data_IF_181167380619
#
_entry.id   IF_181167380619
#
_cell.length_a   1.000
_cell.length_b   1.000
_cell.length_c   1.000
_cell.angle_alpha   90.00
_cell.angle_beta   90.00
_cell.angle_gamma   90.00
#
_symmetry.space_group_name_H-M   'P 1'
#
loop_
_entity.id
_entity.type
_entity.pdbx_description
1 polymer ?
#
# COMPACT_ATOMS: atom_id res chain seq x y z
N UNK A 1 -10.49 -35.04 -5.55
CA UNK A 1 -9.12 -35.76 -6.44
C UNK A 1 -9.45 -37.05 -6.70
N UNK A 2 -9.15 -37.26 -7.97
CA UNK A 2 -8.95 -38.55 -8.52
C UNK A 2 -7.86 -38.72 -9.00
N UNK A 3 -6.90 -40.08 -8.77
CA UNK A 3 -5.58 -40.36 -9.41
C UNK A 3 -6.12 -41.67 -10.57
N UNK A 4 -5.34 -41.73 -11.93
CA UNK A 4 -5.58 -42.47 -12.41
C UNK A 4 -4.20 -43.15 -12.79
N UNK A 5 -4.00 -44.49 -12.39
CA UNK A 5 -2.21 -44.71 -11.90
C UNK A 5 -2.33 -46.00 -13.57
N UNK A 6 -1.68 -45.29 -14.72
CA UNK A 6 -1.80 -46.27 -15.93
C UNK A 6 -0.70 -47.72 -15.63
N UNK A 7 -1.34 -48.77 -15.32
CA UNK A 7 -0.50 -49.88 -15.05
C UNK A 7 0.99 -49.94 -16.52
N UNK A 8 0.01 -50.04 -17.46
CA UNK A 8 1.22 -50.32 -18.52
C UNK A 8 2.36 -49.25 -19.03
N UNK A 9 1.98 -48.21 -18.26
CA UNK A 9 3.58 -47.50 -18.42
C UNK A 9 4.09 -46.28 -17.30
N UNK A 10 3.56 -47.12 -15.67
CA UNK A 10 3.90 -46.65 -14.58
C UNK A 10 3.89 -45.02 -14.41
N UNK A 11 2.69 -44.54 -15.31
CA UNK A 11 2.47 -42.71 -15.11
C UNK A 11 0.85 -43.10 -14.56
N UNK A 12 1.01 -41.78 -13.29
CA UNK A 12 0.25 -41.61 -12.79
C UNK A 12 -0.60 -39.59 -12.73
N UNK A 13 -2.00 -39.96 -13.45
CA UNK A 13 -2.60 -38.98 -13.36
C UNK A 13 -3.81 -38.14 -12.42
N UNK A 14 -3.44 -36.99 -12.04
CA UNK A 14 -4.21 -36.50 -11.10
C UNK A 14 -4.88 -35.54 -11.79
N UNK A 15 -6.47 -35.79 -11.44
CA UNK A 15 -7.89 -35.10 -12.22
C UNK A 15 -8.13 -34.29 -10.48
N UNK A 16 -8.88 -33.13 -11.20
CA UNK A 16 -9.90 -32.77 -9.93
C UNK A 16 -10.99 -32.18 -10.77
N UNK A 17 -12.04 -32.06 -10.16
CA UNK A 17 -13.52 -31.72 -10.68
C UNK A 17 -13.42 -29.99 -10.28
N UNK A 18 -12.48 -29.46 -9.46
CA UNK A 18 -12.60 -28.40 -9.02
C UNK A 18 -11.12 -27.47 -9.68
N UNK A 19 -10.97 -26.35 -9.84
CA UNK A 19 -10.02 -25.66 -10.80
C UNK A 19 -9.06 -25.52 -9.23
N UNK A 20 -8.04 -26.30 -9.16
CA UNK A 20 -7.18 -26.40 -8.22
C UNK A 20 -5.68 -27.09 -9.03
N UNK A 21 -4.34 -26.39 -8.13
CA UNK A 21 -2.99 -26.72 -8.54
C UNK A 21 -2.85 -28.40 -7.64
N UNK A 22 -2.71 -28.83 -8.44
CA UNK A 22 -2.00 -30.21 -8.40
C UNK A 22 -0.64 -30.32 -7.45
N UNK A 23 0.20 -29.08 -8.02
CA UNK A 23 1.45 -29.30 -6.88
C UNK A 23 1.43 -28.56 -5.36
N UNK A 24 0.62 -27.46 -5.37
CA UNK A 24 0.41 -26.86 -4.75
C UNK A 24 -0.75 -27.07 -4.04
N UNK A 25 -1.71 -27.56 -3.71
CA UNK A 25 -2.71 -28.03 -3.37
C UNK A 25 -3.90 -26.54 -2.84
N UNK A 26 -4.21 -26.17 -3.45
CA UNK A 26 -4.10 -24.48 -3.72
C UNK A 26 -5.48 -24.66 -4.29
N UNK A 27 -7.28 -24.49 -4.49
CA UNK A 27 -8.37 -24.82 -4.93
C UNK A 27 -8.58 -23.36 -5.28
N UNK A 28 -9.55 -22.84 -6.39
CA UNK A 28 -9.69 -21.72 -6.68
C UNK A 28 -11.27 -22.19 -6.71
N UNK A 29 -12.23 -20.79 -6.70
CA UNK A 29 -13.63 -20.66 -7.46
C UNK A 29 -13.52 -20.36 -8.23
N UNK A 30 -14.75 -20.88 -8.50
CA UNK A 30 -15.61 -21.09 -9.99
C UNK A 30 -15.27 -19.54 -10.62
N UNK A 31 -14.56 -19.23 -11.95
CA UNK A 31 -14.37 -17.93 -13.10
C UNK A 31 -15.63 -17.25 -12.80
N UNK A 32 -15.71 -15.93 -11.92
CA UNK A 32 -17.06 -14.90 -12.70
C UNK A 32 -16.20 -13.50 -12.93
N UNK A 33 -17.71 -12.94 -13.48
CA UNK A 33 -17.43 -11.63 -13.69
C UNK A 33 -17.11 -10.57 -12.67
N UNK A 34 -17.59 -11.06 -11.47
CA UNK A 34 -17.97 -9.86 -10.44
C UNK A 34 -15.75 -10.20 -9.50
N UNK A 35 -15.22 -11.67 -10.00
CA UNK A 35 -13.91 -11.28 -9.25
C UNK A 35 -13.04 -10.46 -9.95
N UNK A 36 -13.74 -9.95 -11.08
CA UNK A 36 -12.77 -8.86 -12.39
C UNK A 36 -12.96 -7.45 -11.97
N UNK A 37 -13.96 -7.61 -10.98
CA UNK A 37 -14.72 -5.94 -10.73
C UNK A 37 -13.51 -5.78 -9.40
N UNK A 38 -12.50 -4.42 -9.51
CA UNK A 38 -12.17 -4.03 -8.15
C UNK A 38 -13.44 -3.03 -7.38
N UNK A 39 -14.21 -3.29 -7.78
CA UNK A 39 -15.67 -2.35 -7.18
C UNK A 39 -16.39 -3.99 -6.23
N UNK A 40 -16.17 -4.87 -6.08
CA UNK A 40 -16.54 -6.00 -5.45
C UNK A 40 -15.77 -6.50 -4.82
N UNK A 41 -16.10 -6.51 -3.30
CA UNK A 41 -15.13 -7.59 -2.57
C UNK A 41 -14.60 -8.65 -2.77
N UNK A 42 -15.08 -9.42 -3.65
CA UNK A 42 -14.34 -10.86 -4.86
C UNK A 42 -13.63 -10.49 -5.19
N UNK A 43 -13.54 -9.55 -5.62
CA UNK A 43 -12.59 -9.14 -6.86
C UNK A 43 -11.55 -8.01 -6.80
N UNK A 44 -11.60 -7.30 -5.35
CA UNK A 44 -11.04 -6.32 -5.25
C UNK A 44 -9.71 -6.32 -3.81
N UNK A 45 -8.44 -5.72 -4.36
CA UNK A 45 -7.09 -6.12 -3.42
C UNK A 45 -7.96 -6.02 -2.11
N UNK A 46 -7.40 -6.81 -1.23
CA UNK A 46 -8.10 -7.04 0.32
C UNK A 46 -7.31 -5.57 1.00
N UNK A 47 -6.01 -4.87 0.51
CA UNK A 47 -5.10 -4.64 1.26
C UNK A 47 -5.28 -3.47 0.93
N UNK A 48 -5.80 -2.33 -0.15
CA UNK A 48 -6.16 -0.96 -0.75
C UNK A 48 -7.80 -1.43 -0.93
N UNK A 49 -8.64 -1.80 -0.61
CA UNK A 49 -9.92 -2.19 -0.86
C UNK A 49 -10.22 -1.88 -1.94
N UNK A 50 -9.35 -2.49 -3.30
CA UNK A 50 -9.72 -1.86 -4.82
C UNK A 50 -9.17 -0.46 -5.48
N UNK A 51 -8.71 0.46 -4.41
CA UNK A 51 -7.95 1.38 -4.74
C UNK A 51 -6.63 1.57 -5.71
N UNK A 52 -5.81 0.44 -4.99
CA UNK A 52 -4.70 0.39 -6.01
C UNK A 52 -3.84 1.35 -5.08
N UNK A 53 -3.93 2.46 -4.50
CA UNK A 53 -3.45 3.24 -3.91
C UNK A 53 -3.54 2.97 -2.48
N UNK A 54 -2.55 3.14 -1.78
CA UNK A 54 -2.47 3.62 0.19
C UNK A 54 -2.02 4.76 -0.32
N UNK A 55 -2.64 5.51 1.26
CA UNK A 55 -2.47 6.63 1.54
C UNK A 55 -1.04 6.37 2.78
N UNK A 56 0.48 6.68 2.56
CA UNK A 56 1.12 6.81 3.60
C UNK A 56 2.02 8.05 3.94
N UNK A 57 2.30 8.37 5.37
CA UNK A 57 2.97 9.31 5.90
C UNK A 57 4.70 9.64 4.88
N UNK A 58 4.87 10.73 4.40
CA UNK A 58 5.58 10.70 3.73
C UNK A 58 7.13 11.45 4.72
N UNK A 59 7.94 11.24 5.39
CA UNK A 59 9.34 11.58 5.90
C UNK A 59 9.78 12.95 5.57
N UNK A 60 9.62 13.04 3.92
CA UNK A 60 10.19 14.85 3.09
C UNK A 60 8.75 15.80 3.40
N UNK A 61 7.34 14.90 3.62
CA UNK A 61 6.75 16.33 4.00
C UNK A 61 6.95 16.51 5.59
N UNK A 62 7.53 15.49 6.22
CA UNK A 62 7.34 15.90 7.81
C UNK A 62 8.70 17.10 7.74
N UNK A 63 9.58 16.61 7.39
CA UNK A 63 10.89 17.54 7.23
C UNK A 63 11.19 18.16 5.91
N UNK A 64 10.35 19.28 5.53
CA UNK A 64 10.78 19.79 4.69
C UNK A 64 12.15 20.21 4.50
N UNK A 65 12.62 21.24 4.85
CA UNK A 65 13.41 21.70 5.32
C UNK A 65 14.86 20.66 6.22
N UNK A 66 15.37 20.24 5.42
CA UNK A 66 16.46 19.69 6.25
C UNK A 66 17.99 20.38 6.78
N UNK A 67 18.12 21.68 6.63
CA UNK A 67 18.95 22.58 7.08
C UNK A 67 18.27 23.45 8.61
N UNK A 68 16.89 23.41 8.56
CA UNK A 68 16.39 23.76 9.96
C UNK A 68 16.68 22.82 11.17
N UNK A 69 16.67 23.56 12.50
CA UNK A 69 16.81 22.52 13.64
C UNK A 69 15.50 22.25 14.18
N UNK A 70 15.29 21.18 15.39
CA UNK A 70 14.09 20.78 16.27
C UNK A 70 13.58 22.38 16.61
N UNK A 71 14.00 23.11 16.88
CA UNK A 71 13.83 24.14 17.76
C UNK A 71 13.41 24.96 16.99
N UNK A 72 13.75 25.31 15.35
CA UNK A 72 13.32 26.35 14.04
C UNK A 72 12.11 25.27 13.56
N UNK A 73 11.77 24.70 13.82
CA UNK A 73 10.55 23.82 13.26
C UNK A 73 10.96 23.25 12.19
N UNK A 74 11.95 22.31 12.18
CA UNK A 74 12.25 21.48 11.36
C UNK A 74 11.14 19.92 10.84
N UNK A 75 10.62 19.81 12.15
CA UNK A 75 9.36 19.08 12.05
C UNK A 75 8.16 20.00 11.81
N UNK A 76 7.89 19.47 10.55
CA UNK A 76 6.49 21.01 10.04
C UNK A 76 5.29 20.18 10.72
N UNK A 77 4.91 19.21 11.23
CA UNK A 77 4.28 18.85 11.80
C UNK A 77 3.49 19.18 13.49
N UNK A 78 5.21 19.54 14.17
CA UNK A 78 5.32 19.65 15.29
C UNK A 78 5.32 21.36 15.80
N UNK A 79 6.02 21.99 14.38
CA UNK A 79 6.23 23.17 14.90
C UNK A 79 7.47 23.43 15.47
N UNK A 80 7.68 24.80 15.46
CA UNK A 80 8.73 25.66 15.99
C UNK A 80 8.99 25.33 17.86
N UNK A 81 9.60 25.60 18.37
CA UNK A 81 9.87 25.61 19.95
C UNK A 81 8.36 26.52 20.80
N UNK A 82 7.56 25.31 21.09
CA UNK A 82 6.70 25.77 22.40
C UNK A 82 6.64 25.08 23.12
N UNK A 83 5.55 25.49 24.32
CA UNK A 83 5.38 24.64 25.38
C UNK A 83 4.01 23.77 25.16
N UNK A 84 4.21 22.81 24.63
CA UNK A 84 3.82 21.81 23.93
C UNK A 84 3.96 20.53 24.55
N UNK A 85 3.24 19.75 25.62
CA UNK A 85 3.35 18.43 26.12
C UNK A 85 4.35 17.50 25.13
N UNK A 86 4.29 17.48 23.54
CA UNK A 86 4.37 16.79 22.23
C UNK A 86 5.99 17.23 22.36
N UNK A 87 5.92 18.77 22.23
CA UNK A 87 7.81 18.95 22.48
C UNK A 87 8.84 18.97 23.47
N UNK A 88 7.90 18.82 24.71
CA UNK A 88 8.02 18.56 26.05
C UNK A 88 8.91 17.10 25.69
N UNK A 89 8.03 16.47 25.29
CA UNK A 89 8.64 15.02 25.23
C UNK A 89 9.67 14.74 24.08
N UNK A 90 10.00 15.58 23.17
CA UNK A 90 11.26 15.37 22.44
C UNK A 90 12.86 16.13 23.04
N UNK A 91 11.98 17.26 24.38
CA UNK A 91 13.15 17.66 25.16
C UNK A 91 13.67 16.85 25.68
N UNK A 92 12.57 15.97 26.28
CA UNK A 92 13.05 14.45 27.42
C UNK A 92 13.95 13.79 26.47
N UNK A 93 13.73 13.11 25.08
CA UNK A 93 14.87 12.38 24.51
C UNK A 93 16.27 12.84 24.39
N UNK A 94 15.91 14.00 23.79
CA UNK A 94 17.63 15.03 23.78
C UNK A 94 18.17 15.06 24.62
N UNK A 95 17.78 15.23 25.46
CA UNK A 95 18.83 14.73 27.18
C UNK A 95 18.82 13.24 27.37
N UNK A 96 17.86 12.32 26.83
CA UNK A 96 18.41 11.25 27.36
C UNK A 96 19.37 10.56 26.47
N UNK A 97 19.33 10.80 25.07
CA UNK A 97 20.23 10.02 23.33
C UNK A 97 21.01 11.07 23.63
N UNK A 98 21.16 12.04 24.42
CA UNK A 98 22.44 12.94 24.02
C UNK A 98 22.65 13.66 22.71
N UNK A 99 21.22 14.22 22.43
CA UNK A 99 21.67 14.99 20.81
C UNK A 99 21.03 16.72 21.11
N UNK A 100 21.05 17.47 20.14
CA UNK A 100 20.92 18.48 20.08
C UNK A 100 19.86 19.13 19.84
N UNK A 101 19.18 19.61 19.82
CA UNK A 101 17.83 20.70 19.45
C UNK A 101 17.97 21.46 18.10
N UNK A 102 19.18 22.17 18.43
CA UNK A 102 19.38 22.73 17.64
C UNK A 102 20.65 23.27 16.51
N UNK A 103 21.05 21.69 16.43
CA UNK A 103 21.49 21.54 15.19
C UNK A 103 20.52 21.08 13.92
N UNK A 104 21.06 21.76 12.67
CA UNK A 104 20.09 21.36 11.33
C UNK A 104 19.92 19.51 11.61
N UNK A 105 18.71 19.29 11.23
CA UNK A 105 18.31 18.19 11.00
C UNK A 105 19.17 17.17 10.29
N UNK A 106 19.71 17.48 8.93
CA UNK A 106 20.43 16.71 8.54
C UNK A 106 21.90 16.49 9.16
N UNK A 107 22.19 17.08 10.00
CA UNK A 107 23.65 16.77 11.10
C UNK A 107 23.50 15.86 12.40
N UNK A 108 22.11 15.86 12.32
CA UNK A 108 21.65 14.55 13.39
C UNK A 108 21.63 13.37 12.71
N UNK A 109 22.07 12.57 13.38
CA UNK A 109 22.86 10.66 13.76
C UNK A 109 20.98 9.89 12.84
N UNK A 110 21.60 9.42 11.92
CA UNK A 110 20.42 8.28 11.79
C UNK A 110 19.64 7.92 12.53
N UNK A 111 20.11 7.27 14.03
CA UNK A 111 19.80 6.64 14.36
C UNK A 111 18.61 7.48 15.58
N UNK A 112 18.97 8.94 15.38
CA UNK A 112 18.28 9.60 16.04
C UNK A 112 16.85 9.89 15.25
N UNK A 113 17.11 10.41 13.62
CA UNK A 113 16.00 10.78 12.95
C UNK A 113 15.29 9.87 12.77
N UNK A 114 15.83 8.62 13.24
CA UNK A 114 14.32 6.98 12.69
C UNK A 114 13.74 7.11 14.52
N UNK A 115 14.43 7.29 15.39
CA UNK A 115 14.02 7.33 16.50
C UNK A 115 12.93 8.76 17.00
N UNK A 116 12.96 9.74 16.29
CA UNK A 116 11.82 11.23 16.45
C UNK A 116 10.87 10.56 15.36
N UNK A 117 10.88 10.12 14.07
CA UNK A 117 10.20 9.70 13.03
C UNK A 117 10.00 8.09 13.39
N UNK A 118 9.65 7.35 13.85
CA UNK A 118 9.19 6.36 14.16
C UNK A 118 9.14 5.67 15.83
N UNK A 119 9.48 5.96 16.73
CA UNK A 119 9.61 6.23 17.52
C UNK A 119 10.49 5.01 18.49
N UNK A 120 10.06 4.94 19.54
CA UNK A 120 11.26 3.73 20.46
C UNK A 120 11.07 2.57 20.02
N UNK A 121 10.25 1.60 19.28
CA UNK A 121 10.28 0.24 19.22
C UNK A 121 9.45 0.18 20.00
N UNK A 122 8.65 0.30 20.96
CA UNK A 122 8.02 -0.25 22.13
C UNK A 122 8.59 -0.19 23.61
N UNK A 123 10.04 0.13 23.34
CA UNK A 123 10.59 0.63 24.65
C UNK A 123 10.36 1.79 25.06
N UNK A 124 10.32 1.17 26.84
CA UNK A 124 10.15 2.68 27.42
C UNK A 124 10.97 3.56 27.87
N UNK A 125 11.36 5.14 27.23
CA UNK A 125 12.14 5.54 28.47
C UNK A 125 11.87 6.49 29.17
N UNK A 126 13.05 6.65 30.34
CA UNK A 126 12.87 7.29 31.50
C UNK A 126 12.17 8.81 30.56
N UNK A 127 11.42 9.51 30.99
CA UNK A 127 11.20 11.25 30.57
C UNK A 127 11.28 11.80 32.21
N UNK A 128 12.36 12.82 32.02
CA UNK A 128 12.38 13.39 33.00
C UNK A 128 12.05 15.00 32.97
N UNK A 129 10.95 15.50 33.75
CA UNK A 129 10.33 17.03 33.53
C UNK A 129 11.16 17.64 34.65
N UNK A 130 11.33 18.98 34.68
CA UNK A 130 11.70 19.73 35.16
C UNK A 130 10.87 21.35 34.97
N UNK A 131 10.45 21.55 35.63
CA UNK A 131 9.37 22.88 35.90
C UNK A 131 9.69 23.50 37.35
N UNK A 132 9.90 24.58 37.33
CA UNK A 132 9.90 25.99 38.15
C UNK A 132 10.09 25.61 39.56
N UNK A 133 8.74 24.71 40.04
CA UNK A 133 8.18 24.12 41.32
C UNK A 133 8.19 22.92 41.24
N UNK A 134 8.21 21.83 40.21
CA UNK A 134 8.01 20.53 40.24
C UNK A 134 8.71 19.96 39.56
N UNK A 135 9.38 18.53 39.70
CA UNK A 135 9.98 18.00 38.70
C UNK A 135 9.47 16.40 38.89
N UNK A 136 8.87 15.76 38.24
CA UNK A 136 8.04 14.78 37.41
C UNK A 136 8.86 13.69 36.64
N UNK A 137 9.07 12.87 36.87
CA UNK A 137 9.92 11.50 36.31
C UNK A 137 8.69 10.24 35.99
N UNK A 138 8.82 9.87 34.70
CA UNK A 138 8.24 8.72 34.67
C UNK A 138 8.84 7.93 32.92
N UNK A 139 8.11 6.69 33.00
CA UNK A 139 8.83 5.84 31.93
C UNK A 139 7.45 5.75 30.76
N UNK A 140 7.71 6.47 29.59
CA UNK A 140 6.87 6.01 28.85
C UNK A 140 7.73 5.67 27.32
N UNK A 141 6.82 5.03 26.36
CA UNK A 141 6.82 5.19 24.79
C UNK A 141 7.07 6.44 24.24
N UNK A 142 7.95 7.13 23.36
CA UNK A 142 7.84 7.38 22.43
C UNK A 142 7.03 6.75 21.14
N UNK A 143 6.27 7.31 20.65
CA UNK A 143 5.10 6.71 19.80
C UNK A 143 5.84 7.01 18.44
N UNK A 144 7.00 8.41 18.21
CA UNK A 144 7.26 8.68 17.07
C UNK A 144 6.45 10.17 16.31
N UNK A 145 6.67 10.87 15.65
CA UNK A 145 5.87 11.60 14.83
C UNK A 145 5.30 11.15 13.27
N UNK A 146 5.53 9.92 12.61
CA UNK A 146 4.79 8.95 11.58
C UNK A 146 3.81 8.22 12.18
N UNK A 147 3.95 7.53 13.07
CA UNK A 147 3.02 6.46 13.80
C UNK A 147 2.36 7.47 14.60
N UNK A 148 2.17 8.82 15.47
CA UNK A 148 1.36 9.80 15.55
C UNK A 148 0.38 10.23 14.89
N UNK A 149 1.11 10.52 13.25
CA UNK A 149 0.29 11.46 12.84
C UNK A 149 -0.50 9.67 12.10
N UNK A 150 -0.06 8.79 11.72
CA UNK A 150 -1.13 7.99 11.29
C UNK A 150 -2.17 7.57 12.10
N UNK A 151 -1.89 7.49 13.08
CA UNK A 151 -2.68 6.68 14.14
C UNK A 151 -4.09 8.14 14.19
N UNK A 152 -3.82 9.05 14.49
CA UNK A 152 -4.57 10.23 14.89
C UNK A 152 -5.79 10.57 13.03
N UNK A 153 -4.94 10.30 12.58
CA UNK A 153 -5.28 9.91 10.75
C UNK A 153 -6.98 8.64 10.91
N UNK A 154 -5.90 7.76 11.31
CA UNK A 154 -7.14 6.49 11.31
C UNK A 154 -8.34 6.99 12.58
N UNK A 155 -8.14 7.27 13.64
CA UNK A 155 -8.86 7.72 14.79
C UNK A 155 -9.58 9.13 15.35
N UNK A 156 -9.46 10.22 14.04
CA UNK A 156 -9.95 11.17 14.74
C UNK A 156 -11.38 11.64 13.73
N UNK A 157 -11.83 12.10 14.66
CA UNK A 157 -13.66 12.25 13.47
C UNK A 157 -13.81 13.75 12.62
N UNK A 158 -12.57 14.49 13.37
CA UNK A 158 -12.66 15.61 12.79
C UNK A 158 -11.94 16.03 11.20
N UNK A 159 -12.99 16.62 10.39
CA UNK A 159 -12.21 16.23 8.96
C UNK A 159 -11.33 17.41 8.85
N UNK A 160 -11.24 18.55 9.29
CA UNK A 160 -10.62 19.45 9.37
C UNK A 160 -8.81 18.82 9.51
N UNK A 161 -8.55 18.30 10.72
CA UNK A 161 -7.61 17.40 11.11
C UNK A 161 -7.19 16.17 10.41
N UNK A 162 -8.14 15.70 9.71
CA UNK A 162 -7.74 14.51 8.77
C UNK A 162 -7.09 15.16 7.79
N UNK A 163 -7.71 15.98 6.84
CA UNK A 163 -7.06 17.03 5.66
C UNK A 163 -5.82 17.61 6.29
N UNK A 164 -5.31 18.04 7.40
CA UNK A 164 -4.69 18.93 7.54
C UNK A 164 -3.08 17.45 7.53
N UNK A 165 -3.70 16.57 8.38
CA UNK A 165 -2.81 14.85 8.23
C UNK A 165 -2.32 14.38 6.80
N UNK A 166 -3.52 15.07 5.96
CA UNK A 166 -3.61 14.41 4.60
C UNK A 166 -2.36 15.21 3.53
N UNK A 167 -2.48 16.76 4.00
CA UNK A 167 -0.75 17.25 3.92
C UNK A 167 0.08 16.95 4.28
N UNK A 168 0.36 15.79 4.76
CA UNK A 168 1.65 15.15 5.11
C UNK A 168 1.84 13.58 4.37
N UNK A 169 0.70 13.16 3.53
CA UNK A 169 0.89 12.17 3.12
C UNK A 169 0.84 12.23 1.63
N UNK A 170 1.49 11.39 1.18
CA UNK A 170 1.79 10.61 -0.16
C UNK A 170 0.84 9.33 -0.72
N UNK A 171 -0.10 9.35 -1.97
CA UNK A 171 -0.40 8.49 -2.80
C UNK A 171 0.74 7.87 -2.95
N UNK A 172 1.09 6.20 -2.48
CA UNK A 172 1.98 5.82 -3.28
C UNK A 172 1.18 3.75 -3.44
N UNK A 173 1.61 3.32 -4.67
CA UNK A 173 1.12 2.13 -5.13
C UNK A 173 1.06 0.88 -4.01
N UNK A 174 -0.13 0.35 -4.32
CA UNK A 174 -0.37 -0.67 -3.25
C UNK A 174 0.86 -1.71 -3.49
N UNK A 175 1.50 -1.88 -2.07
CA UNK A 175 2.40 -3.25 -2.08
C UNK A 175 1.95 -4.50 -2.73
N UNK A 176 0.44 -5.21 -2.25
CA UNK A 176 0.46 -6.29 -2.57
C UNK A 176 -0.29 -6.55 -3.85
N UNK A 177 -0.79 -5.31 -4.68
CA UNK A 177 -1.50 -5.46 -5.96
C UNK A 177 -0.58 -4.58 -6.89
N UNK A 178 0.42 -4.03 -6.61
CA UNK A 178 1.32 -3.27 -7.37
C UNK A 178 0.44 -2.11 -8.12
N UNK A 179 -0.63 -1.75 -7.50
CA UNK A 179 -1.66 -0.65 -8.28
C UNK A 179 -2.50 -1.24 -9.20
N UNK A 180 -2.51 -2.86 -9.32
CA UNK A 180 -3.33 -3.71 -9.91
C UNK A 180 -4.69 -3.88 -9.61
N UNK A 181 -5.35 -3.10 -8.29
CA UNK A 181 -6.19 -3.13 -7.80
C UNK A 181 -6.78 -4.52 -7.26
N UNK A 182 -7.10 -5.50 -8.01
CA UNK A 182 -7.87 -6.94 -7.79
C UNK A 182 -6.55 -7.94 -6.75
N UNK A 183 -7.07 -9.07 -6.38
CA UNK A 183 -6.58 -10.33 -6.02
C UNK A 183 -5.97 -10.65 -6.67
N UNK A 184 -4.82 -11.42 -6.02
CA UNK A 184 -3.42 -12.31 -6.61
C UNK A 184 -4.16 -13.56 -7.69
N UNK A 185 -5.52 -14.06 -6.97
CA UNK A 185 -5.94 -15.15 -7.80
C UNK A 185 -6.48 -14.41 -9.13
N UNK A 186 -7.61 -13.27 -9.07
CA UNK A 186 -7.85 -12.62 -10.41
C UNK A 186 -6.89 -12.30 -11.28
N UNK A 187 -5.64 -11.78 -10.82
CA UNK A 187 -4.10 -11.71 -11.67
C UNK A 187 -3.54 -12.86 -12.26
N UNK A 188 -3.83 -13.68 -11.72
CA UNK A 188 -3.48 -15.04 -12.24
C UNK A 188 -4.62 -15.29 -13.62
N UNK A 189 -5.72 -15.09 -13.65
CA UNK A 189 -6.31 -15.73 -14.89
C UNK A 189 -5.40 -14.35 -16.26
N UNK A 190 -4.99 -15.40 -16.83
CA UNK A 190 -4.66 -14.88 -18.20
C UNK A 190 -5.21 -15.13 -19.61
N UNK A 191 -5.50 -14.43 -20.73
CA UNK A 191 -5.21 -14.53 -21.73
C UNK A 191 -4.19 -14.10 -22.67
N UNK A 192 -3.92 -14.73 -23.85
CA UNK A 192 -3.02 -14.68 -24.55
C UNK A 192 -1.64 -14.15 -23.95
N UNK A 193 -1.09 -14.98 -22.25
CA UNK A 193 -0.40 -14.20 -21.83
C UNK A 193 -0.50 -13.39 -20.52
N UNK A 194 -1.63 -12.43 -21.01
CA UNK A 194 -1.96 -11.16 -19.99
C UNK A 194 -2.83 -11.22 -18.83
N UNK A 195 -2.55 -10.65 -17.80
CA UNK A 195 -4.17 -10.65 -17.16
C UNK A 195 -4.77 -9.43 -17.49
N UNK A 196 -6.25 -9.28 -16.76
CA UNK A 196 -6.57 -8.25 -17.01
C UNK A 196 -5.96 -6.74 -16.44
N UNK A 197 -5.23 -6.37 -15.10
CA UNK A 197 -4.62 -5.48 -15.07
C UNK A 197 -3.72 -4.77 -16.34
N UNK A 198 -2.91 -5.90 -17.13
CA UNK A 198 -1.95 -5.66 -17.94
C UNK A 198 -2.28 -5.26 -19.14
N UNK A 199 -3.65 -5.89 -19.65
CA UNK A 199 -4.65 -5.24 -20.58
C UNK A 199 -5.06 -4.03 -20.71
N UNK A 200 -5.81 -3.34 -19.29
CA UNK A 200 -6.66 -2.24 -19.17
C UNK A 200 -5.08 -0.87 -18.62
N UNK A 201 -4.33 -1.83 -18.29
CA UNK A 201 -3.12 -0.64 -18.37
C UNK A 201 -2.40 -0.35 -20.19
N UNK A 202 -2.66 -1.12 -21.45
CA UNK A 202 -2.60 -0.68 -22.30
C UNK A 202 -3.03 0.88 -23.07
N UNK A 203 -2.12 1.62 -23.58
CA UNK A 203 -2.88 2.64 -24.68
C UNK A 203 -3.90 1.74 -25.74
N UNK A 204 -4.71 2.73 -25.98
CA UNK A 204 -5.88 2.22 -26.88
C UNK A 204 -5.29 1.61 -28.16
N UNK A 205 -4.22 2.04 -28.82
CA UNK A 205 -4.44 1.33 -30.16
C UNK A 205 -3.45 -0.13 -29.79
N UNK A 206 -2.57 -0.04 -28.74
CA UNK A 206 -2.38 -1.51 -27.90
C UNK A 206 -3.30 -2.24 -27.43
N UNK A 207 -4.16 -1.88 -27.18
CA UNK A 207 -5.22 -2.55 -26.20
C UNK A 207 -6.10 -3.29 -27.83
N UNK A 208 -6.29 -2.72 -28.68
CA UNK A 208 -6.96 -2.74 -29.67
C UNK A 208 -6.17 -4.22 -30.54
N UNK A 209 -4.99 -3.91 -30.97
CA UNK A 209 -3.84 -4.84 -31.34
C UNK A 209 -3.86 -5.70 -30.84
N UNK A 210 -3.96 -5.72 -29.25
CA UNK A 210 -3.84 -6.83 -28.35
C UNK A 210 -5.17 -7.82 -29.11
N UNK A 211 -6.16 -7.40 -28.63
CA UNK A 211 -7.92 -8.17 -29.30
C UNK A 211 -7.61 -8.67 -30.52
N UNK A 212 -7.31 -7.96 -31.50
CA UNK A 212 -7.01 -7.98 -33.06
C UNK A 212 -5.74 -9.47 -33.03
N UNK A 213 -4.78 -9.60 -32.59
CA UNK A 213 -4.16 -10.45 -32.85
C UNK A 213 -4.53 -11.75 -31.92
N UNK A 214 -5.35 -12.14 -31.31
CA UNK A 214 -5.71 -12.73 -30.04
C UNK A 214 -6.00 -13.97 -30.88
N UNK A 215 -5.58 -15.44 -30.24
CA UNK A 215 -5.37 -16.74 -30.79
C UNK A 215 -6.50 -17.18 -30.12
N UNK A 216 -7.67 -18.15 -30.84
CA UNK A 216 -8.63 -18.29 -29.58
C UNK A 216 -8.67 -19.91 -30.49
N UNK A 217 -9.05 -20.72 -30.00
CA UNK A 217 -10.05 -22.00 -30.35
C UNK A 217 -11.21 -21.98 -30.98
N UNK A 218 -11.94 -22.38 -31.73
CA UNK A 218 -13.11 -22.59 -32.52
C UNK A 218 -14.33 -22.73 -30.96
N UNK A 219 -13.96 -23.21 -29.81
CA UNK A 219 -15.32 -22.99 -29.12
C UNK A 219 -15.23 -21.73 -28.16
N UNK A 220 -13.94 -21.61 -27.97
CA UNK A 220 -13.45 -19.84 -26.98
C UNK A 220 -13.86 -18.79 -28.01
N UNK A 221 -13.54 -18.80 -29.08
CA UNK A 221 -14.24 -18.16 -30.42
C UNK A 221 -15.88 -17.77 -30.56
N UNK A 222 -16.24 -18.91 -30.60
CA UNK A 222 -18.12 -19.09 -30.33
C UNK A 222 -18.61 -18.24 -29.57
N UNK A 223 -17.63 -18.91 -27.90
CA UNK A 223 -18.46 -17.77 -26.91
C UNK A 223 -17.92 -16.62 -26.72
N UNK A 224 -16.92 -16.03 -27.57
CA UNK A 224 -16.55 -15.01 -27.12
C UNK A 224 -16.87 -13.83 -28.16
N UNK A 225 -17.16 -14.40 -29.34
CA UNK A 225 -17.68 -13.17 -30.50
C UNK A 225 -18.51 -11.69 -30.37
N UNK A 226 -19.48 -12.18 -29.53
CA UNK A 226 -20.07 -11.03 -28.99
C UNK A 226 -19.03 -10.07 -28.73
N UNK A 227 -18.95 -10.51 -27.34
CA UNK A 227 -18.24 -9.69 -26.67
C UNK A 227 -16.52 -8.96 -27.43
N UNK A 228 -15.84 -10.07 -27.84
CA UNK A 228 -14.87 -9.36 -28.67
C UNK A 228 -14.94 -8.18 -30.19
N UNK A 229 -16.23 -8.72 -30.22
CA UNK A 229 -16.95 -7.29 -31.47
C UNK A 229 -17.24 -5.74 -30.40
N UNK A 230 -17.63 -6.04 -29.71
CA UNK A 230 -18.47 -4.78 -28.81
C UNK A 230 -16.79 -4.18 -28.15
N UNK A 231 -15.86 -4.96 -27.64
CA UNK A 231 -14.95 -4.31 -26.88
C UNK A 231 -13.98 -3.80 -28.17
N UNK A 232 -14.23 -4.40 -29.24
CA UNK A 232 -12.96 -3.84 -30.23
C UNK A 232 -13.80 -2.80 -31.52
N UNK A 233 -15.21 -2.55 -31.06
CA UNK A 233 -15.84 -1.73 -31.79
C UNK A 233 -15.96 -0.49 -30.96
N UNK A 234 -15.78 -0.57 -29.71
CA UNK A 234 -15.34 0.70 -28.60
C UNK A 234 -14.02 1.01 -28.55
N UNK A 235 -13.08 0.54 -28.61
CA UNK A 235 -11.47 1.12 -28.87
C UNK A 235 -11.24 1.62 -30.06
N UNK A 236 -12.08 1.04 -31.39
CA UNK A 236 -12.36 1.66 -32.91
C UNK A 236 -12.49 3.26 -32.63
N UNK A 237 -13.80 2.74 -32.05
CA UNK A 237 -14.41 4.24 -31.70
C UNK A 237 -13.28 5.54 -31.04
N UNK A 238 -12.32 4.87 -29.83
CA UNK A 238 -11.86 5.88 -29.35
C UNK A 238 -10.43 6.33 -30.33
N UNK A 239 -10.31 5.45 -31.62
CA UNK A 239 -9.31 5.36 -32.37
C UNK A 239 -9.33 6.27 -33.17
N UNK A 240 -10.44 6.92 -33.46
CA UNK A 240 -11.09 7.16 -34.61
C UNK A 240 -11.40 8.87 -34.25
N UNK A 241 -11.13 9.37 -32.72
CA UNK A 241 -11.34 10.28 -32.63
C UNK A 241 -10.06 11.06 -32.41
#
# INVERSE_FOLDING_TARGET
>A
LVILDHVDDASEHLFSENYSCSRCNISYEELEPRMFSFNSPYGACPNCDGLGSKLEIDPRLIVPNQNLSINQGALAPVGERRNSWYFEMIVALAREFDFSLDKPWKELPSDIRHLILHGTGGQKVKFKFQRENSRFEFSSRFEGVINNLYRRYRQTSSHGIREWIEGFMNQVSCSECSGARLRKETLGVKINGSNIAEVTGLNVKKAYQFFDRLKLNEKERQIAHQVLKEIKSRLQFLLDV
#
